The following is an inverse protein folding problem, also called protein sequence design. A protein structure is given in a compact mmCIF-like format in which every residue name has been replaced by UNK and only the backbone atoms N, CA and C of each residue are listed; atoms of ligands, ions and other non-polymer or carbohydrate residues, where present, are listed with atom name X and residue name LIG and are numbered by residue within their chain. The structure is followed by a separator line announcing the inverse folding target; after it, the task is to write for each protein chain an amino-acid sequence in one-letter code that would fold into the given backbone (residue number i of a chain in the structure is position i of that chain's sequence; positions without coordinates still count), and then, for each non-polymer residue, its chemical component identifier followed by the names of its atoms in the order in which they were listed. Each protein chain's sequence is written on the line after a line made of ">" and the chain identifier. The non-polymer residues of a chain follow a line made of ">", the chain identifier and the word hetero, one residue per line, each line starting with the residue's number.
data_IF_448949383460
#
_entry.id   IF_448949383460
#
_cell.length_a   1.000
_cell.length_b   1.000
_cell.length_c   1.000
_cell.angle_alpha   90.00
_cell.angle_beta   90.00
_cell.angle_gamma   90.00
#
_symmetry.space_group_name_H-M   'P 1'
#
loop_
_entity.id
_entity.type
_entity.pdbx_description
1 polymer ?
#
# COMPACT_ATOMS: atom_id res chain seq x y z
N UNK A 1 14.69 15.98 12.68
CA UNK A 1 14.41 16.09 11.62
C UNK A 1 13.17 16.26 11.38
N UNK A 2 12.55 17.39 10.97
CA UNK A 2 11.29 17.96 10.66
C UNK A 2 10.90 17.58 9.63
N UNK A 3 9.98 16.99 9.91
CA UNK A 3 8.82 16.30 8.08
C UNK A 3 8.76 17.52 7.96
N UNK A 4 9.28 18.32 6.39
CA UNK A 4 9.17 19.28 5.85
C UNK A 4 7.64 19.66 5.65
N UNK A 5 7.26 20.58 5.64
CA UNK A 5 5.92 21.06 5.68
C UNK A 5 5.39 21.40 3.73
N UNK A 6 5.85 20.45 3.02
CA UNK A 6 6.16 20.40 1.78
C UNK A 6 5.48 19.13 1.69
N UNK A 7 3.89 19.44 1.19
CA UNK A 7 2.84 18.22 0.98
C UNK A 7 3.39 17.66 -0.74
N UNK A 8 3.89 16.59 -0.48
CA UNK A 8 3.83 15.47 -1.83
C UNK A 8 2.54 15.18 -1.97
N UNK A 9 2.06 15.26 -3.40
CA UNK A 9 0.98 14.37 -4.33
C UNK A 9 1.55 12.99 -4.55
N UNK A 10 1.05 12.07 -4.59
CA UNK A 10 1.62 10.47 -4.89
C UNK A 10 0.10 9.90 -5.75
N UNK A 11 -0.19 9.79 -6.74
CA UNK A 11 -0.97 9.52 -7.64
C UNK A 11 -1.10 8.00 -7.37
N UNK A 12 -2.17 7.53 -7.34
CA UNK A 12 -2.34 5.94 -7.50
C UNK A 12 -2.38 5.42 -8.52
N UNK A 13 -1.48 3.76 -8.78
CA UNK A 13 -1.89 3.54 -10.38
C UNK A 13 -3.30 3.26 -10.34
N UNK A 14 -3.15 3.27 -11.66
CA UNK A 14 -4.59 2.69 -12.45
C UNK A 14 -4.76 1.46 -12.21
N UNK A 15 -6.14 0.96 -11.72
CA UNK A 15 -6.14 -0.24 -10.93
C UNK A 15 -7.60 -0.57 -11.50
N UNK A 16 -8.16 -1.65 -12.05
CA UNK A 16 -9.46 -2.37 -12.02
C UNK A 16 -10.25 -2.77 -10.63
N UNK A 17 -11.02 -1.73 -10.54
CA UNK A 17 -12.33 -1.89 -9.41
C UNK A 17 -13.32 -2.82 -9.08
N UNK A 18 -12.79 -3.99 -8.69
CA UNK A 18 -13.78 -4.92 -8.20
C UNK A 18 -14.63 -4.62 -6.99
N UNK A 19 -13.60 -4.89 -5.90
CA UNK A 19 -14.58 -3.99 -4.72
C UNK A 19 -12.98 -3.48 -3.82
N UNK A 20 -13.76 -2.15 -3.45
CA UNK A 20 -12.81 -0.78 -3.05
C UNK A 20 -12.51 -0.89 -1.06
N UNK A 21 -13.22 -2.38 -0.87
CA UNK A 21 -13.18 -2.35 1.21
C UNK A 21 -12.18 -2.67 1.37
N UNK A 22 -11.54 -1.96 2.63
CA UNK A 22 -10.72 -2.36 3.10
C UNK A 22 -8.99 -1.20 2.07
N UNK A 23 -9.13 -0.88 0.93
CA UNK A 23 -8.45 0.08 0.59
C UNK A 23 -7.78 0.88 1.44
N UNK A 24 -8.18 1.54 1.93
CA UNK A 24 -7.73 2.85 3.02
C UNK A 24 -6.78 1.91 4.26
N UNK A 25 -7.34 0.91 4.54
CA UNK A 25 -6.57 0.09 5.70
C UNK A 25 -5.55 -0.58 5.16
N UNK A 26 -5.63 -0.86 3.89
CA UNK A 26 -4.39 -1.82 3.10
C UNK A 26 -3.19 -0.53 2.74
N UNK A 27 -3.62 0.91 2.51
CA UNK A 27 -2.50 2.01 2.65
C UNK A 27 -2.04 2.17 3.54
N UNK A 28 -3.09 2.26 5.15
CA UNK A 28 -2.33 2.35 6.36
C UNK A 28 -1.35 1.71 6.40
N UNK A 29 -1.56 0.20 6.39
CA UNK A 29 -0.36 -0.73 6.87
C UNK A 29 0.65 -0.73 5.98
N UNK A 30 0.80 -0.87 4.80
CA UNK A 30 1.77 -0.51 3.87
C UNK A 30 2.42 0.88 3.86
N UNK A 31 1.98 1.79 4.63
CA UNK A 31 2.82 2.98 4.86
C UNK A 31 3.29 2.97 6.14
N UNK A 32 2.93 2.52 6.99
CA UNK A 32 3.44 2.31 8.80
C UNK A 32 4.20 1.09 8.28
N UNK A 33 4.55 -0.02 7.84
CA UNK A 33 5.16 -0.98 7.71
C UNK A 33 6.15 -0.49 7.40
N UNK A 34 6.22 0.93 5.70
CA UNK A 34 7.50 0.89 5.14
C UNK A 34 8.05 1.85 6.10
N UNK A 35 7.44 2.77 6.53
CA UNK A 35 7.78 3.59 7.94
C UNK A 35 8.80 3.10 9.30
N UNK A 36 8.15 1.75 9.40
CA UNK A 36 9.28 1.04 10.41
C UNK A 36 9.94 0.67 10.07
N UNK A 37 9.87 0.00 9.01
CA UNK A 37 11.42 -0.30 8.44
C UNK A 37 12.82 0.80 7.68
N UNK A 38 12.24 2.09 8.38
CA UNK A 38 13.76 3.14 8.07
C UNK A 38 13.46 3.82 6.34
N UNK A 39 12.17 3.50 5.88
CA UNK A 39 12.10 3.82 4.44
C UNK A 39 11.27 5.53 4.86
N UNK A 40 11.92 6.29 3.05
CA UNK A 40 11.34 7.32 3.19
C UNK A 40 9.81 7.85 3.27
N UNK A 41 9.45 8.70 3.97
CA UNK A 41 7.64 9.21 3.56
C UNK A 41 7.26 8.88 2.08
N UNK A 42 7.70 9.72 1.48
CA UNK A 42 7.52 9.75 -0.30
C UNK A 42 7.72 8.38 -0.85
N UNK A 43 9.02 7.12 -0.52
CA UNK A 43 8.44 6.09 -1.18
C UNK A 43 8.08 5.20 -0.08
N UNK A 44 7.23 5.23 1.64
CA UNK A 44 6.49 4.68 2.08
C UNK A 44 5.14 5.13 1.19
N UNK A 45 5.05 6.02 0.88
CA UNK A 45 3.28 6.82 0.45
C UNK A 45 3.26 5.96 -0.98
N UNK A 46 4.18 6.09 -2.12
CA UNK A 46 4.12 4.98 -3.15
C UNK A 46 4.11 3.76 -3.04
N UNK A 47 4.77 3.21 -2.25
CA UNK A 47 4.50 1.83 -2.09
C UNK A 47 2.62 1.49 -1.32
N UNK A 48 2.00 2.61 -0.73
CA UNK A 48 1.04 2.37 0.09
C UNK A 48 0.53 2.36 -0.80
N UNK A 49 0.43 3.36 -2.07
CA UNK A 49 -0.99 3.69 -3.08
C UNK A 49 -0.81 2.26 -4.19
N UNK A 50 0.49 1.61 -4.55
CA UNK A 50 0.57 0.66 -5.62
C UNK A 50 -0.32 -0.63 -4.83
N UNK A 51 -0.03 -0.95 -3.26
CA UNK A 51 -0.44 -1.98 -2.38
C UNK A 51 -2.15 -1.68 -2.22
N UNK A 52 -2.55 -0.67 -1.92
CA UNK A 52 -3.89 -0.37 -1.98
C UNK A 52 -4.76 -0.30 -3.49
N UNK A 53 -4.07 -0.15 -5.00
CA UNK A 53 -4.44 0.07 -5.94
C UNK A 53 -4.61 -1.23 -6.16
N UNK A 54 -3.61 -2.60 -5.94
CA UNK A 54 -3.97 -3.64 -6.04
C UNK A 54 -4.99 -4.28 -5.11
N UNK A 55 -5.37 -4.09 -3.72
CA UNK A 55 -6.11 -4.65 -3.27
C UNK A 55 -7.47 -4.57 -3.96
N UNK A 56 -8.01 -3.57 -4.75
CA UNK A 56 -9.17 -3.10 -5.10
C UNK A 56 -9.49 -4.20 -5.87
N UNK A 57 -8.36 -4.96 -6.70
CA UNK A 57 -8.77 -5.40 -7.95
C UNK A 57 -9.35 -7.22 -7.50
N UNK A 58 -9.69 -7.45 -6.63
CA UNK A 58 -10.25 -8.21 -5.48
C UNK A 58 -11.35 -8.03 -4.53
N UNK A 59 -12.25 -9.89 -4.87
CA UNK A 59 -13.19 -9.34 -4.07
C UNK A 59 -12.74 -9.49 -2.71
N UNK A 60 -13.22 -8.02 -1.92
CA UNK A 60 -12.97 -8.19 0.15
C UNK A 60 -11.36 -8.35 0.50
N UNK A 61 -11.10 -7.30 1.06
CA UNK A 61 -9.67 -7.46 1.53
C UNK A 61 -9.36 -8.65 2.18
N UNK A 62 -10.03 -9.72 2.59
CA UNK A 62 -9.21 -11.26 2.98
C UNK A 62 -8.64 -12.14 1.71
N UNK A 63 -9.63 -11.65 -0.03
CA UNK A 63 -9.31 -12.72 -0.94
C UNK A 63 -7.84 -11.86 -2.03
N UNK A 64 -7.40 -10.78 -1.27
CA UNK A 64 -5.91 -10.18 -1.97
C UNK A 64 -4.81 -11.35 -1.65
N UNK A 65 -4.74 -11.63 -2.76
CA UNK A 65 -3.29 -13.11 -2.86
C UNK A 65 -2.07 -12.13 -2.18
N UNK A 66 -1.95 -13.38 -0.78
CA UNK A 66 -0.33 -12.88 -0.20
C UNK A 66 0.49 -13.63 -1.10
N UNK A 67 1.60 -13.03 -1.71
CA UNK A 67 2.70 -13.45 -2.12
C UNK A 67 3.10 -14.79 -2.10
N UNK A 68 2.55 -16.12 -2.03
CA UNK A 68 2.98 -17.37 -1.84
C UNK A 68 4.45 -18.07 -1.45
N UNK A 69 5.35 -16.86 -0.66
CA UNK A 69 6.73 -17.56 -0.17
C UNK A 69 6.55 -18.49 0.19
N UNK A 70 6.85 -19.85 -0.29
CA UNK A 70 6.09 -21.21 0.37
C UNK A 70 7.63 -21.44 1.18
N UNK A 71 7.60 -21.53 2.64
CA UNK A 71 8.50 -21.67 3.60
C UNK A 71 9.10 -22.78 3.31
N UNK A 72 10.53 -22.82 2.86
CA UNK A 72 11.31 -23.95 2.30
C UNK A 72 12.14 -24.18 1.16
N UNK A 73 12.62 -22.93 0.44
CA UNK A 73 13.50 -23.90 -0.81
C UNK A 73 14.83 -22.81 -0.20
#
# INVERSE_FOLDING_TARGET
>A
AGLGNDACYVPAPVADEVDPTGAGDTFAAAFVTRLRVGADPLAAARFACETAARSVSVLGAMEAPVDGREPGA
#
